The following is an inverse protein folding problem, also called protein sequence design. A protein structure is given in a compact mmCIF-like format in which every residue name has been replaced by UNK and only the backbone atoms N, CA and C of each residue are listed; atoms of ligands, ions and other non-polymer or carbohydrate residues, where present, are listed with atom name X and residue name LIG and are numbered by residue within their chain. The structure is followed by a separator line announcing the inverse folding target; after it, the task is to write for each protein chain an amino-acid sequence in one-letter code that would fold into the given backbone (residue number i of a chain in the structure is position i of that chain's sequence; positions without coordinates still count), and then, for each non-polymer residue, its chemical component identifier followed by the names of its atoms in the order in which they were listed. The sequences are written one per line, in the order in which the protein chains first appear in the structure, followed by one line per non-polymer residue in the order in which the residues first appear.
data_IF_865323893763
#
_entry.id   IF_865323893763
#
_cell.length_a   1.000
_cell.length_b   1.000
_cell.length_c   1.000
_cell.angle_alpha   90.00
_cell.angle_beta   90.00
_cell.angle_gamma   90.00
#
_symmetry.space_group_name_H-M   'P 1'
#
loop_
_entity.id
_entity.type
_entity.pdbx_description
1 polymer ?
#
# COMPACT_ATOMS: atom_id res chain seq x y z
N UNK A 1 -25.19 -17.21 -32.22
CA UNK A 1 -26.28 -17.29 -31.09
C UNK A 1 -27.28 -16.02 -31.48
N UNK A 2 -26.68 -14.92 -30.98
CA UNK A 2 -27.50 -13.87 -31.42
C UNK A 2 -27.67 -13.59 -32.22
N UNK A 3 -26.81 -13.75 -33.53
CA UNK A 3 -27.66 -13.59 -34.85
C UNK A 3 -28.56 -14.51 -35.42
N UNK A 4 -28.28 -15.81 -34.45
CA UNK A 4 -29.54 -16.54 -35.30
C UNK A 4 -30.67 -16.02 -34.55
N UNK A 5 -30.85 -15.74 -33.15
CA UNK A 5 -32.01 -15.36 -32.70
C UNK A 5 -32.68 -14.21 -33.35
N UNK A 6 -31.94 -13.11 -33.87
CA UNK A 6 -32.39 -11.48 -33.99
C UNK A 6 -32.80 -11.82 -35.82
N UNK A 7 -31.99 -12.34 -36.69
CA UNK A 7 -31.69 -12.41 -37.74
C UNK A 7 -30.90 -10.97 -38.18
N UNK A 8 -30.50 -10.42 -37.61
CA UNK A 8 -29.14 -9.57 -37.64
C UNK A 8 -28.30 -10.05 -37.98
N UNK A 9 -27.04 -9.36 -38.77
CA UNK A 9 -25.60 -9.37 -38.85
C UNK A 9 -24.96 -8.72 -37.31
N UNK A 10 -23.43 -9.36 -37.73
CA UNK A 10 -23.15 -9.32 -36.34
C UNK A 10 -22.78 -7.69 -36.63
N UNK A 11 -22.65 -6.72 -37.28
CA UNK A 11 -22.24 -5.21 -37.33
C UNK A 11 -23.87 -4.47 -36.92
N UNK A 12 -24.78 -5.22 -37.05
CA UNK A 12 -25.85 -4.12 -37.00
C UNK A 12 -26.31 -4.78 -35.24
N UNK A 13 -25.90 -6.02 -35.03
CA UNK A 13 -26.06 -6.14 -33.46
C UNK A 13 -25.13 -5.20 -32.10
N UNK A 14 -23.82 -5.09 -33.07
CA UNK A 14 -22.76 -4.36 -32.28
C UNK A 14 -23.87 -2.70 -32.41
N UNK A 15 -24.15 -2.47 -33.34
CA UNK A 15 -24.37 -1.16 -33.51
C UNK A 15 -25.92 -0.83 -32.54
N UNK A 16 -26.66 -1.65 -32.63
CA UNK A 16 -27.79 -1.83 -31.43
C UNK A 16 -27.71 -2.05 -30.22
N UNK A 17 -26.32 -2.65 -29.67
CA UNK A 17 -26.12 -2.82 -28.33
C UNK A 17 -25.05 -2.09 -28.05
N UNK A 18 -24.67 -0.87 -28.76
CA UNK A 18 -23.93 0.39 -28.68
C UNK A 18 -24.10 0.58 -27.03
N UNK A 19 -23.01 0.66 -26.30
CA UNK A 19 -22.71 1.30 -24.95
C UNK A 19 -23.38 -0.13 -24.02
N UNK A 20 -24.11 -0.81 -24.44
CA UNK A 20 -24.15 -2.21 -23.71
C UNK A 20 -22.55 -3.55 -23.69
N UNK A 21 -22.05 -3.43 -24.70
CA UNK A 21 -21.12 -4.25 -25.53
C UNK A 21 -20.33 -3.50 -26.02
N UNK A 22 -18.64 -3.66 -25.97
CA UNK A 22 -17.58 -2.74 -26.30
C UNK A 22 -16.97 -3.86 -27.27
N UNK A 23 -16.03 -3.78 -27.98
CA UNK A 23 -14.96 -4.05 -28.93
C UNK A 23 -13.47 -3.94 -27.71
N UNK A 24 -13.53 -5.48 -28.05
CA UNK A 24 -12.49 -5.52 -26.86
C UNK A 24 -10.91 -5.16 -27.73
N UNK A 25 -10.26 -4.36 -27.04
CA UNK A 25 -9.01 -3.46 -27.72
C UNK A 25 -7.90 -5.01 -27.41
N UNK A 26 -7.63 -6.14 -27.39
CA UNK A 26 -6.87 -6.81 -26.87
C UNK A 26 -7.21 -8.22 -27.63
N UNK A 27 -8.27 -7.88 -28.33
CA UNK A 27 -8.80 -8.86 -29.42
C UNK A 27 -7.78 -9.28 -30.55
N UNK A 28 -7.37 -10.74 -30.60
CA UNK A 28 -6.59 -10.64 -32.23
C UNK A 28 -7.68 -12.18 -33.13
N UNK A 29 -7.23 -11.02 -34.18
CA UNK A 29 -8.40 -12.91 -34.59
C UNK A 29 -7.72 -14.25 -34.60
N UNK A 30 -7.94 -15.13 -34.03
CA UNK A 30 -7.58 -16.77 -33.78
C UNK A 30 -6.93 -17.00 -32.64
N UNK A 31 -6.98 -15.63 -31.81
CA UNK A 31 -7.05 -15.46 -30.18
C UNK A 31 -8.06 -16.40 -29.55
N UNK A 32 -8.53 -17.23 -28.92
CA UNK A 32 -9.24 -17.72 -28.48
C UNK A 32 -8.86 -17.38 -26.99
N UNK A 33 -7.87 -17.14 -26.35
CA UNK A 33 -8.42 -16.06 -25.23
C UNK A 33 -9.12 -15.25 -24.61
N UNK A 34 -8.95 -13.97 -25.85
CA UNK A 34 -9.97 -13.21 -25.37
C UNK A 34 -10.96 -13.23 -26.44
N UNK A 35 -11.87 -12.55 -25.87
CA UNK A 35 -13.21 -12.43 -26.45
C UNK A 35 -13.14 -11.12 -27.04
N UNK A 36 -13.44 -10.79 -27.95
CA UNK A 36 -13.75 -10.07 -29.32
C UNK A 36 -14.49 -8.70 -28.64
N UNK A 37 -16.06 -9.27 -27.86
CA UNK A 37 -16.85 -8.34 -27.36
C UNK A 37 -16.92 -8.25 -25.90
N UNK A 38 -17.28 -7.23 -25.27
CA UNK A 38 -17.11 -7.34 -23.79
C UNK A 38 -18.40 -6.59 -23.38
N UNK A 39 -19.05 -7.45 -22.18
CA UNK A 39 -20.13 -7.01 -21.66
C UNK A 39 -19.57 -5.02 -20.76
N UNK A 40 -20.67 -3.99 -20.93
CA UNK A 40 -20.21 -2.98 -20.22
C UNK A 40 -20.03 -3.12 -18.75
N UNK A 41 -20.62 -4.08 -18.05
CA UNK A 41 -20.12 -4.57 -16.65
C UNK A 41 -18.68 -5.00 -16.10
N UNK A 42 -18.27 -5.53 -17.37
CA UNK A 42 -16.65 -6.47 -17.09
C UNK A 42 -15.90 -5.49 -17.81
N UNK A 43 -16.05 -4.48 -19.01
CA UNK A 43 -14.85 -3.57 -19.19
C UNK A 43 -15.01 -2.20 -18.65
N UNK A 44 -15.99 -2.10 -17.95
CA UNK A 44 -16.33 -0.35 -17.35
C UNK A 44 -15.81 -0.72 -15.70
N UNK A 45 -15.10 -1.69 -15.03
CA UNK A 45 -15.02 -2.36 -14.30
C UNK A 45 -13.52 -3.10 -14.08
N UNK A 46 -13.12 -3.10 -12.79
CA UNK A 46 -11.38 -3.28 -12.42
C UNK A 46 -10.17 -2.57 -12.53
N UNK A 47 -9.23 -2.71 -13.70
CA UNK A 47 -8.33 -1.97 -13.45
C UNK A 47 -8.78 -0.76 -14.91
N UNK A 48 -9.64 0.23 -15.07
CA UNK A 48 -10.23 1.22 -15.71
C UNK A 48 -9.23 2.21 -16.04
N UNK A 49 -8.21 2.24 -15.40
CA UNK A 49 -6.97 3.54 -15.94
C UNK A 49 -6.42 3.01 -16.99
N UNK A 50 -5.84 1.48 -17.28
CA UNK A 50 -5.10 0.55 -17.87
C UNK A 50 -5.69 0.33 -19.04
N UNK A 51 -7.34 -0.07 -18.97
CA UNK A 51 -8.21 -0.03 -20.11
C UNK A 51 -8.12 0.96 -20.87
N UNK A 52 -8.38 2.54 -20.08
CA UNK A 52 -8.74 3.62 -20.82
C UNK A 52 -7.29 4.18 -21.94
N UNK A 53 -6.04 3.48 -20.84
CA UNK A 53 -4.66 3.65 -21.63
C UNK A 53 -4.32 3.08 -23.02
N UNK A 54 -5.22 1.39 -23.01
CA UNK A 54 -4.88 0.67 -24.03
C UNK A 54 -5.72 1.49 -25.07
N UNK A 55 -7.50 2.08 -24.85
CA UNK A 55 -8.55 2.31 -25.89
C UNK A 55 -7.80 3.17 -26.67
N UNK A 56 -7.34 4.35 -25.62
CA UNK A 56 -6.67 5.44 -26.42
C UNK A 56 -6.05 5.39 -27.71
N UNK A 57 -5.00 4.37 -27.08
CA UNK A 57 -3.95 3.21 -27.92
C UNK A 57 -4.84 3.02 -29.77
N UNK A 58 -5.49 2.06 -29.11
CA UNK A 58 -6.35 1.48 -30.46
C UNK A 58 -7.07 2.28 -31.10
N UNK A 59 -7.88 3.50 -30.58
CA UNK A 59 -7.78 4.63 -31.04
C UNK A 59 -7.67 6.10 -32.28
N UNK A 60 -6.58 5.90 -31.49
CA UNK A 60 -5.46 6.59 -32.73
C UNK A 60 -5.50 5.42 -34.04
N UNK A 61 -5.71 4.41 -34.03
CA UNK A 61 -5.29 3.47 -35.02
C UNK A 61 -6.94 3.13 -35.84
N UNK A 62 -7.85 2.94 -35.28
CA UNK A 62 -8.92 2.74 -35.14
C UNK A 62 -10.23 3.50 -34.72
N UNK A 63 -10.28 5.14 -35.26
CA UNK A 63 -10.88 5.47 -33.79
C UNK A 63 -12.52 5.30 -34.57
N UNK A 64 -12.85 5.20 -35.46
CA UNK A 64 -14.28 4.78 -35.73
C UNK A 64 -14.91 3.45 -34.43
N UNK A 65 -13.97 2.33 -34.22
CA UNK A 65 -13.82 1.22 -33.65
C UNK A 65 -14.23 1.93 -32.02
N UNK A 66 -13.12 2.69 -31.18
CA UNK A 66 -12.58 2.69 -30.05
C UNK A 66 -12.88 3.88 -29.61
N UNK A 67 -13.57 5.08 -30.22
CA UNK A 67 -13.65 6.45 -30.06
C UNK A 67 -14.85 6.17 -28.37
N UNK A 68 -15.84 5.34 -29.04
CA UNK A 68 -16.88 4.83 -27.95
C UNK A 68 -16.22 4.28 -26.85
N UNK A 69 -15.19 3.58 -27.04
CA UNK A 69 -14.60 2.75 -25.98
C UNK A 69 -14.22 3.81 -24.89
N UNK A 70 -13.21 4.68 -25.71
CA UNK A 70 -12.56 5.85 -24.37
C UNK A 70 -13.53 6.69 -23.96
N UNK A 71 -14.48 7.16 -24.21
CA UNK A 71 -15.51 8.09 -24.19
C UNK A 71 -16.49 7.53 -22.53
N UNK A 72 -16.59 5.79 -23.00
CA UNK A 72 -17.55 5.54 -21.80
C UNK A 72 -16.17 5.16 -20.63
N UNK A 73 -14.85 5.01 -20.70
CA UNK A 73 -13.78 4.71 -20.17
C UNK A 73 -13.85 5.60 -18.85
N UNK A 74 -14.02 6.72 -20.02
CA UNK A 74 -13.11 8.28 -19.51
C UNK A 74 -14.59 8.79 -18.44
N UNK A 75 -15.71 8.44 -18.55
CA UNK A 75 -16.86 8.79 -17.67
C UNK A 75 -16.95 7.98 -15.99
N UNK A 76 -16.14 6.34 -16.54
CA UNK A 76 -15.87 6.03 -15.15
C UNK A 76 -14.57 5.86 -14.33
N UNK A 77 -13.74 6.81 -14.62
CA UNK A 77 -12.31 6.82 -14.13
C UNK A 77 -12.69 7.15 -12.46
N UNK A 78 -12.02 6.52 -11.75
CA UNK A 78 -11.70 7.24 -10.54
C UNK A 78 -11.46 8.24 -10.25
N UNK A 79 -11.68 9.68 -9.21
CA UNK A 79 -11.48 10.72 -8.91
C UNK A 79 -9.93 10.31 -8.18
N UNK A 80 -8.64 11.10 -8.66
CA UNK A 80 -7.30 11.11 -7.74
C UNK A 80 -8.12 11.60 -6.48
N UNK A 81 -7.52 10.72 -5.55
CA UNK A 81 -7.70 11.87 -4.42
C UNK A 81 -6.70 12.83 -4.19
N UNK A 82 -6.86 13.54 -3.26
CA UNK A 82 -5.74 14.67 -2.50
C UNK A 82 -4.46 14.22 -1.70
N UNK A 83 -3.85 14.75 -1.31
CA UNK A 83 -2.79 14.52 0.04
C UNK A 83 -3.74 14.33 1.10
N UNK A 84 -4.75 15.36 1.48
CA UNK A 84 -5.52 15.55 2.33
C UNK A 84 -6.75 14.28 2.74
N UNK A 85 -7.09 13.50 1.35
CA UNK A 85 -7.97 12.48 1.28
C UNK A 85 -7.06 11.21 1.69
N UNK A 86 -5.72 11.28 1.12
CA UNK A 86 -4.95 10.01 1.29
C UNK A 86 -4.78 9.48 2.95
N UNK A 87 -5.37 8.19 3.74
CA UNK A 87 -4.95 8.84 5.04
C UNK A 87 -3.59 7.68 4.91
N UNK A 88 -3.15 8.81 5.54
CA UNK A 88 -1.32 7.66 5.56
C UNK A 88 -1.29 7.02 7.21
N UNK A 89 0.07 6.06 6.64
CA UNK A 89 0.42 5.61 8.58
C UNK A 89 1.56 4.68 8.30
N UNK A 90 1.92 4.46 9.27
CA UNK A 90 3.20 3.58 9.12
C UNK A 90 3.04 2.26 9.24
N UNK A 91 3.80 1.64 8.36
CA UNK A 91 3.38 0.46 8.05
C UNK A 91 2.52 -0.28 7.01
N UNK A 92 2.04 0.82 6.62
CA UNK A 92 1.28 0.79 4.88
C UNK A 92 2.50 0.31 3.91
N UNK A 93 1.83 -0.95 3.58
CA UNK A 93 2.62 -1.88 3.05
C UNK A 93 3.21 -1.58 1.21
N UNK A 94 2.02 -0.13 0.92
CA UNK A 94 2.35 0.26 -0.33
C UNK A 94 3.89 1.52 -0.28
N UNK A 95 3.78 1.96 0.71
CA UNK A 95 4.86 2.95 0.76
C UNK A 95 6.17 2.20 0.76
N UNK A 96 7.42 2.36 0.16
CA UNK A 96 8.51 1.79 0.27
C UNK A 96 9.41 1.91 1.34
N UNK A 97 10.13 0.58 1.69
CA UNK A 97 10.66 0.72 3.07
C UNK A 97 11.86 1.96 3.30
N UNK A 98 12.32 3.00 2.30
CA UNK A 98 13.00 3.75 2.13
C UNK A 98 12.68 5.14 2.15
N UNK A 99 10.95 5.23 2.17
CA UNK A 99 10.78 6.30 2.73
C UNK A 99 10.38 6.16 4.40
N UNK A 100 9.86 5.23 4.64
CA UNK A 100 10.31 4.66 6.40
C UNK A 100 11.47 5.39 6.97
N UNK A 101 12.70 4.73 5.82
CA UNK A 101 13.46 4.55 6.81
C UNK A 101 14.72 6.66 6.46
N UNK A 102 14.14 6.99 5.95
CA UNK A 102 14.43 8.48 5.52
C UNK A 102 13.46 9.46 6.59
N UNK A 103 12.65 9.23 6.91
CA UNK A 103 11.63 9.47 8.15
C UNK A 103 11.60 9.59 9.53
N UNK A 104 12.50 8.05 9.77
CA UNK A 104 13.15 7.66 11.19
C UNK A 104 14.26 8.87 11.19
N UNK A 105 15.21 8.56 9.89
CA UNK A 105 16.18 9.31 10.55
C UNK A 105 16.36 10.72 10.29
N UNK A 106 15.61 11.37 9.78
CA UNK A 106 15.15 12.64 10.16
C UNK A 106 14.50 13.10 11.05
N UNK A 107 13.27 12.54 11.33
CA UNK A 107 12.43 12.36 12.89
C UNK A 107 13.12 12.39 14.10
N UNK A 108 14.55 11.41 13.80
CA UNK A 108 14.94 11.30 15.21
C UNK A 108 16.55 11.90 14.83
N UNK A 109 16.69 12.75 14.00
CA UNK A 109 18.20 13.26 13.46
C UNK A 109 19.07 12.43 13.69
N UNK A 110 18.95 11.26 13.22
CA UNK A 110 20.04 9.99 13.06
C UNK A 110 21.11 10.50 12.28
N UNK A 111 22.47 10.55 12.92
CA UNK A 111 23.68 10.84 12.72
C UNK A 111 24.12 10.30 11.83
N UNK A 112 24.57 10.55 10.03
CA UNK A 112 25.28 9.99 9.32
C UNK A 112 25.79 8.69 9.36
N UNK A 113 27.31 8.48 10.38
CA UNK A 113 27.94 7.58 10.63
C UNK A 113 26.75 6.88 10.73
N UNK A 114 25.74 6.35 11.62
CA UNK A 114 24.94 5.41 12.21
C UNK A 114 23.55 5.22 10.87
N UNK A 115 23.54 6.09 10.02
CA UNK A 115 22.34 5.59 8.91
C UNK A 115 23.09 4.59 8.14
N UNK A 116 24.62 4.01 7.68
CA UNK A 116 24.88 3.26 7.11
C UNK A 116 24.62 2.00 7.75
N UNK A 117 24.55 2.03 9.15
CA UNK A 117 24.36 0.35 9.85
C UNK A 117 22.73 0.24 10.21
N UNK A 118 21.89 1.01 10.07
CA UNK A 118 20.96 1.16 10.53
C UNK A 118 19.79 1.30 9.00
N UNK A 119 19.00 -0.31 8.91
CA UNK A 119 18.03 -0.12 7.54
C UNK A 119 17.01 -0.81 8.22
N UNK A 120 15.94 -0.21 6.81
CA UNK A 120 14.24 -0.27 7.58
C UNK A 120 14.59 -1.60 6.22
N UNK A 121 13.89 -2.73 6.30
CA UNK A 121 13.42 -3.83 5.58
C UNK A 121 12.00 -4.38 5.64
N UNK A 122 11.21 -5.09 4.39
CA UNK A 122 10.17 -5.19 4.60
C UNK A 122 10.51 -6.94 3.82
N UNK A 123 9.65 -7.70 4.15
CA UNK A 123 9.59 -9.22 3.87
C UNK A 123 8.36 -9.37 3.59
N UNK A 124 8.09 -9.29 1.77
CA UNK A 124 6.94 -9.76 1.26
C UNK A 124 6.76 -10.91 1.66
N UNK A 125 6.84 -12.18 1.99
CA UNK A 125 7.42 -13.42 2.32
C UNK A 125 5.93 -13.58 3.70
N UNK A 126 6.90 -12.79 4.61
CA UNK A 126 6.36 -12.58 5.90
C UNK A 126 5.13 -11.92 6.23
N UNK A 127 4.90 -10.67 5.47
CA UNK A 127 4.42 -9.11 5.90
C UNK A 127 5.46 -8.51 6.84
N UNK A 128 6.10 -9.12 7.39
CA UNK A 128 6.97 -8.60 8.62
C UNK A 128 8.04 -7.42 8.35
N UNK A 129 8.10 -6.08 8.91
CA UNK A 129 9.10 -5.05 9.03
C UNK A 129 10.31 -5.22 10.00
N UNK A 130 11.38 -4.86 9.73
CA UNK A 130 12.44 -5.15 10.55
C UNK A 130 13.60 -4.00 10.40
N UNK A 131 13.91 -3.86 11.53
CA UNK A 131 15.07 -2.46 11.41
C UNK A 131 16.25 -2.55 11.92
N UNK A 132 17.07 -3.29 11.28
CA UNK A 132 18.82 -3.91 11.32
C UNK A 132 19.48 -2.30 12.42
N UNK A 133 20.14 -2.34 12.74
CA UNK A 133 21.28 -1.72 13.62
C UNK A 133 20.81 -1.27 15.10
N UNK A 134 19.39 -1.19 15.29
CA UNK A 134 19.09 -0.35 16.14
C UNK A 134 19.80 -0.26 17.40
N UNK A 135 20.86 -0.32 17.77
CA UNK A 135 21.63 -0.23 19.03
C UNK A 135 22.85 0.61 18.37
N UNK A 136 23.40 0.81 16.86
CA UNK A 136 24.55 1.86 16.28
C UNK A 136 24.48 3.41 16.99
N UNK A 137 23.23 3.75 16.93
CA UNK A 137 22.93 5.31 17.75
C UNK A 137 22.56 5.70 19.43
N UNK A 138 23.68 4.74 19.88
CA UNK A 138 23.44 4.52 21.58
C UNK A 138 23.78 6.11 21.88
N UNK A 139 24.24 7.29 21.38
CA UNK A 139 24.55 8.58 22.02
C UNK A 139 23.09 9.21 21.93
N UNK A 140 22.18 8.95 20.81
CA UNK A 140 21.14 9.78 20.55
C UNK A 140 20.01 10.38 21.12
N UNK A 141 19.90 11.17 21.57
CA UNK A 141 18.48 11.55 22.71
C UNK A 141 17.47 11.60 22.20
N UNK A 142 17.18 11.47 21.08
CA UNK A 142 15.95 11.46 20.49
C UNK A 142 15.64 10.27 20.59
N UNK A 143 16.47 9.47 20.15
CA UNK A 143 16.04 7.62 20.13
C UNK A 143 16.07 7.16 21.44
N UNK A 144 16.70 7.86 22.19
CA UNK A 144 17.19 7.07 23.48
C UNK A 144 16.00 7.68 24.66
N UNK A 145 15.54 9.19 24.67
CA UNK A 145 14.65 10.08 25.59
C UNK A 145 13.95 10.41 25.48
N UNK A 146 14.22 11.24 24.19
CA UNK A 146 12.81 12.04 23.65
C UNK A 146 11.44 10.92 23.20
N UNK A 147 12.00 10.15 22.43
CA UNK A 147 10.77 9.24 21.50
C UNK A 147 11.47 7.88 22.03
N UNK A 148 12.17 7.39 22.83
CA UNK A 148 12.51 6.06 23.28
C UNK A 148 12.16 6.33 24.79
N UNK A 149 12.28 5.27 25.77
CA UNK A 149 12.62 5.07 27.41
C UNK A 149 13.73 4.49 27.47
N UNK A 150 14.39 4.41 28.77
CA UNK A 150 15.47 3.35 29.41
C UNK A 150 15.10 1.63 28.95
N UNK A 151 13.86 1.85 28.96
CA UNK A 151 13.49 0.14 28.27
C UNK A 151 13.30 -0.42 27.11
N UNK A 152 12.82 0.36 26.07
CA UNK A 152 12.82 0.54 24.64
C UNK A 152 13.19 1.91 23.67
N UNK A 153 14.00 1.92 23.03
CA UNK A 153 14.44 2.87 22.17
C UNK A 153 13.10 3.09 20.76
N UNK A 154 13.34 4.07 20.67
CA UNK A 154 12.28 5.37 19.27
C UNK A 154 12.84 3.85 17.92
N UNK A 155 13.75 3.59 17.39
CA UNK A 155 13.92 2.48 16.84
C UNK A 155 13.08 1.32 16.95
N UNK A 156 13.14 0.80 18.07
CA UNK A 156 12.17 -0.56 18.35
C UNK A 156 10.69 -0.09 18.25
N UNK A 157 10.44 1.19 19.15
CA UNK A 157 9.12 1.53 19.22
C UNK A 157 8.75 1.58 17.26
N UNK A 158 9.01 2.10 16.43
CA UNK A 158 9.13 2.47 15.26
C UNK A 158 8.64 0.77 14.74
N UNK A 159 9.79 -0.12 14.83
CA UNK A 159 9.46 -1.27 14.63
C UNK A 159 8.48 -1.99 14.62
N UNK A 160 8.06 -2.09 15.43
CA UNK A 160 6.76 -2.16 16.50
C UNK A 160 5.24 -1.50 15.60
N UNK A 161 5.77 -0.21 15.36
CA UNK A 161 4.65 0.67 14.96
C UNK A 161 4.71 0.03 13.24
N UNK A 162 5.39 0.02 12.42
CA UNK A 162 5.26 -0.64 11.57
C UNK A 162 4.82 -2.13 11.02
N UNK A 163 4.83 -2.62 12.19
CA UNK A 163 4.35 -4.06 12.43
C UNK A 163 2.77 -4.29 12.67
N UNK A 164 2.58 -2.98 13.22
CA UNK A 164 1.10 -2.66 13.33
C UNK A 164 0.66 -3.28 15.25
N UNK A 165 1.71 -3.49 15.93
CA UNK A 165 1.75 -3.87 16.93
C UNK A 165 2.22 -2.52 18.41
N UNK A 166 1.21 -3.12 19.43
CA UNK A 166 1.54 -1.40 20.57
C UNK A 166 3.05 -2.30 21.18
N UNK A 167 3.32 -1.28 21.84
CA UNK A 167 4.46 -1.46 22.82
C UNK A 167 4.09 -2.09 24.11
N UNK A 168 4.84 -3.23 24.10
CA UNK A 168 4.49 -3.80 25.68
C UNK A 168 5.88 -4.10 26.05
N UNK A 169 6.00 -3.57 27.44
CA UNK A 169 7.11 -3.88 28.51
C UNK A 169 6.61 -4.76 29.47
N UNK A 170 7.76 -5.98 29.60
CA UNK A 170 7.78 -7.05 30.28
C UNK A 170 9.11 -6.99 31.02
N UNK A 171 8.79 -6.97 32.47
CA UNK A 171 9.48 -7.63 33.43
C UNK A 171 9.95 -9.08 33.61
N UNK A 172 10.76 -9.72 34.20
CA UNK A 172 11.40 -11.06 34.15
C UNK A 172 11.24 -11.13 36.01
N UNK A 173 10.15 -12.18 36.51
CA UNK A 173 10.42 -12.18 37.73
C UNK A 173 10.78 -13.65 37.83
N UNK A 174 11.22 -14.34 38.94
CA UNK A 174 11.84 -15.34 39.43
C UNK A 174 11.21 -16.19 40.26
N UNK A 175 10.55 -17.16 39.99
CA UNK A 175 9.12 -17.97 41.09
C UNK A 175 10.07 -18.90 41.80
N UNK A 176 9.20 -19.00 42.53
CA UNK A 176 9.66 -20.06 43.59
C UNK A 176 10.64 -21.32 43.77
N UNK A 177 10.65 -21.37 42.24
CA UNK A 177 11.25 -22.69 41.50
C UNK A 177 12.35 -22.00 40.64
N UNK A 178 12.66 -21.00 40.63
CA UNK A 178 13.53 -20.41 40.06
C UNK A 178 13.80 -20.22 37.96
N UNK A 179 12.34 -20.26 37.90
CA UNK A 179 11.77 -20.14 36.78
C UNK A 179 11.43 -18.48 36.38
N UNK A 180 12.33 -18.01 34.98
CA UNK A 180 11.68 -16.64 35.08
C UNK A 180 10.52 -16.56 33.83
N UNK A 181 9.64 -16.04 34.68
CA UNK A 181 7.89 -15.41 34.30
C UNK A 181 8.32 -14.02 33.86
N UNK A 182 7.55 -14.00 32.82
CA UNK A 182 6.93 -12.43 31.83
C UNK A 182 6.00 -11.87 32.44
N UNK A 183 6.54 -10.76 33.17
CA UNK A 183 5.34 -10.01 33.59
C UNK A 183 5.10 -8.81 33.17
N UNK A 184 3.98 -8.41 32.25
CA UNK A 184 3.99 -7.12 31.90
C UNK A 184 3.74 -5.75 32.84
N UNK A 185 4.20 -5.16 32.50
CA UNK A 185 5.18 -3.84 33.23
C UNK A 185 4.14 -2.67 32.82
N UNK A 186 3.04 -2.39 33.77
CA UNK A 186 1.82 -1.66 33.04
C UNK A 186 2.12 -0.55 32.72
N UNK A 187 3.05 0.22 33.74
CA UNK A 187 3.39 1.66 34.28
C UNK A 187 4.10 1.89 32.87
N UNK A 188 5.51 1.23 32.64
CA UNK A 188 6.18 1.34 31.41
C UNK A 188 5.82 1.35 30.44
N UNK A 189 5.00 0.00 30.14
CA UNK A 189 4.07 0.12 28.61
C UNK A 189 3.28 1.59 28.44
N UNK A 190 2.68 1.46 29.47
CA UNK A 190 1.63 3.61 29.11
C UNK A 190 2.62 4.13 28.41
N UNK A 191 4.04 4.31 29.54
CA UNK A 191 5.10 5.57 29.04
C UNK A 191 5.53 5.03 27.56
N UNK A 192 5.74 3.85 26.97
CA UNK A 192 6.06 3.81 25.70
C UNK A 192 4.98 3.72 24.76
N UNK A 193 3.63 3.49 25.21
CA UNK A 193 2.70 3.56 24.10
C UNK A 193 2.52 5.28 23.95
N UNK A 194 2.51 5.84 24.82
CA UNK A 194 2.63 7.79 24.67
C UNK A 194 3.54 7.61 23.93
N UNK A 195 5.12 7.33 23.86
CA UNK A 195 5.60 7.87 22.67
C UNK A 195 5.35 7.23 21.70
N UNK A 196 4.81 5.84 21.47
CA UNK A 196 4.43 5.35 20.31
C UNK A 196 3.27 6.01 19.23
N UNK A 197 2.61 6.63 20.22
CA UNK A 197 1.66 8.21 20.10
C UNK A 197 2.54 9.07 18.92
N UNK A 198 3.44 9.35 19.82
CA UNK A 198 3.80 10.34 19.36
C UNK A 198 4.59 10.70 17.69
N UNK A 199 5.17 8.98 17.98
CA UNK A 199 6.11 9.25 16.52
C UNK A 199 5.07 9.20 15.16
N UNK A 200 3.68 7.94 15.85
CA UNK A 200 2.69 8.01 14.53
C UNK A 200 2.23 9.43 14.18
N UNK A 201 2.39 10.49 14.75
CA UNK A 201 1.93 11.35 14.86
C UNK A 201 2.84 12.93 13.90
N UNK A 202 4.43 12.15 14.63
CA UNK A 202 4.97 12.91 14.12
C UNK A 202 5.28 12.50 12.07
N UNK A 203 5.00 11.16 12.26
CA UNK A 203 4.55 10.77 10.74
C UNK A 203 3.55 11.50 9.71
N UNK A 204 2.81 11.53 10.45
CA UNK A 204 1.54 11.80 9.53
C UNK A 204 1.99 13.67 9.20
N UNK A 205 2.66 14.38 10.52
CA UNK A 205 2.95 15.62 10.23
C UNK A 205 4.08 16.39 9.32
N UNK A 206 5.22 14.89 9.14
CA UNK A 206 6.19 14.69 8.25
C UNK A 206 5.81 14.60 6.75
#
# INVERSE_FOLDING_TARGET
YMMELSGKSEEELFADLKGVIFLNPLYEYGNSYEPKYLMADEYLSGNVREKLATAKRSATLYPEDYTVNVQALEKVQPKDLTASEISVRLGATWIPPEIFQQFMFEFLDTPRYAQWNIKVHYSQFTGDWNIEGKSYDRSNVKAYSTYGTSRINAYKIIEETLNLKDVRIFDYIEDDEGKKKAVLNKKETAIAQAKQELIKQGFQDW
#
